data_IF_686595638382
#
_entry.id   IF_686595638382
#
_cell.length_a   1.000
_cell.length_b   1.000
_cell.length_c   1.000
_cell.angle_alpha   90.00
_cell.angle_beta   90.00
_cell.angle_gamma   90.00
#
_symmetry.space_group_name_H-M   'P 1'
#
loop_
_entity.id
_entity.type
_entity.pdbx_description
1 polymer ?
#
# COMPACT_ATOMS: atom_id res chain seq x y z
N UNK A 1 25.19 30.04 15.67
CA UNK A 1 25.03 28.22 14.56
C UNK A 1 24.30 27.12 15.88
N UNK A 2 23.91 27.34 17.67
CA UNK A 2 23.21 27.17 18.12
C UNK A 2 21.55 26.84 17.41
N UNK A 3 20.83 28.02 17.09
CA UNK A 3 19.72 27.92 16.74
C UNK A 3 19.63 27.08 15.08
N UNK A 4 20.60 26.52 14.22
CA UNK A 4 20.79 25.94 13.04
C UNK A 4 21.24 24.78 13.14
N UNK A 5 21.46 24.47 14.49
CA UNK A 5 21.60 22.33 14.81
C UNK A 5 20.04 22.44 15.68
N UNK A 6 19.35 23.14 16.51
CA UNK A 6 18.43 23.01 16.97
C UNK A 6 17.18 22.81 15.78
N UNK A 7 17.18 23.54 14.69
CA UNK A 7 16.12 23.53 13.52
C UNK A 7 16.75 22.57 12.64
N UNK A 8 18.08 21.75 12.43
CA UNK A 8 18.11 20.52 11.99
C UNK A 8 17.82 19.71 13.18
N UNK A 9 17.67 19.49 13.88
CA UNK A 9 17.65 18.71 15.21
C UNK A 9 15.56 18.36 15.13
N UNK A 10 15.12 19.46 15.17
CA UNK A 10 13.88 19.34 15.23
C UNK A 10 13.31 18.56 13.51
N UNK A 11 13.91 19.39 12.59
CA UNK A 11 13.25 18.71 11.44
C UNK A 11 14.10 17.37 11.48
N UNK A 12 15.08 16.77 11.82
CA UNK A 12 15.22 15.25 11.78
C UNK A 12 14.79 14.61 12.67
N UNK A 13 13.96 15.36 14.06
CA UNK A 13 13.03 14.39 14.92
C UNK A 13 11.35 14.80 14.63
N UNK A 14 11.50 15.39 13.39
CA UNK A 14 9.97 15.22 12.14
C UNK A 14 9.64 14.58 11.26
N UNK A 15 11.13 14.20 11.28
CA UNK A 15 11.37 13.36 9.82
C UNK A 15 11.67 11.92 10.53
N UNK A 16 11.09 11.86 12.02
CA UNK A 16 11.81 10.29 12.52
C UNK A 16 10.96 9.15 12.00
N UNK A 17 12.48 8.34 10.96
CA UNK A 17 12.53 7.06 10.79
C UNK A 17 11.76 5.95 10.57
N UNK A 18 10.37 6.20 11.34
CA UNK A 18 8.98 5.08 11.90
C UNK A 18 8.18 5.26 9.98
N UNK A 19 8.50 5.98 9.25
CA UNK A 19 6.96 6.59 8.14
C UNK A 19 6.59 5.56 7.77
N UNK A 20 7.19 4.45 7.40
CA UNK A 20 6.97 2.74 6.34
C UNK A 20 6.51 1.76 7.28
N UNK A 21 7.01 1.69 8.43
CA UNK A 21 7.29 0.99 9.56
C UNK A 21 5.65 -0.30 9.31
N UNK A 22 4.05 0.50 9.82
CA UNK A 22 3.68 -0.12 9.48
C UNK A 22 3.18 -0.70 8.26
N UNK A 23 2.95 0.00 6.73
CA UNK A 23 3.57 -0.44 5.81
C UNK A 23 4.24 -2.06 5.29
N UNK A 24 5.68 -1.53 6.09
CA UNK A 24 6.53 -2.77 5.83
C UNK A 24 6.03 -4.07 6.41
N UNK A 25 6.24 -3.70 8.00
CA UNK A 25 4.89 -5.12 8.84
C UNK A 25 3.96 -5.49 7.89
N UNK A 26 2.99 -5.04 7.28
CA UNK A 26 1.79 -5.42 7.00
C UNK A 26 2.57 -6.27 5.63
N UNK A 27 3.19 -5.85 4.75
CA UNK A 27 3.22 -6.59 3.23
C UNK A 27 4.84 -7.58 3.25
N UNK A 28 4.86 -7.84 4.79
CA UNK A 28 5.96 -9.32 5.69
C UNK A 28 4.73 -9.52 5.64
N UNK A 29 3.93 -10.02 6.87
CA UNK A 29 2.81 -10.10 7.17
C UNK A 29 2.11 -11.33 5.93
N UNK A 30 1.70 -10.07 5.02
CA UNK A 30 1.01 -10.57 4.09
C UNK A 30 2.00 -11.71 3.30
N UNK A 31 3.07 -11.34 2.58
CA UNK A 31 4.19 -12.34 2.14
C UNK A 31 4.36 -13.85 2.86
N UNK A 32 4.21 -13.45 4.25
CA UNK A 32 4.29 -14.86 4.87
C UNK A 32 3.27 -15.65 4.90
N UNK A 33 2.03 -15.07 4.76
CA UNK A 33 0.45 -15.71 4.64
C UNK A 33 0.29 -16.28 3.64
N UNK A 34 0.70 -15.35 2.21
CA UNK A 34 0.73 -16.35 0.91
C UNK A 34 1.72 -17.33 0.83
N UNK A 35 2.65 -17.50 1.69
CA UNK A 35 3.69 -18.02 1.05
C UNK A 35 3.24 -19.78 2.43
N UNK A 36 2.53 -19.57 2.90
CA UNK A 36 2.18 -20.31 4.20
C UNK A 36 1.98 -21.87 3.34
N UNK A 37 2.14 -22.88 3.77
CA UNK A 37 1.73 -24.32 2.96
C UNK A 37 0.37 -24.45 3.50
N UNK A 38 -0.19 -24.98 2.68
CA UNK A 38 -1.86 -25.03 2.41
C UNK A 38 -2.34 -25.62 4.18
N UNK A 39 -1.96 -26.79 4.58
CA UNK A 39 -1.54 -27.86 5.79
C UNK A 39 -1.65 -26.96 6.94
N UNK A 40 -0.90 -26.24 6.86
CA UNK A 40 -1.23 -24.87 8.06
C UNK A 40 -2.45 -24.09 8.14
N UNK A 41 -2.51 -23.47 6.97
CA UNK A 41 -3.65 -22.81 6.61
C UNK A 41 -5.04 -23.33 6.94
N UNK A 42 -5.49 -24.90 6.94
CA UNK A 42 -6.58 -25.76 7.28
C UNK A 42 -7.04 -25.48 8.64
N UNK A 43 -5.82 -25.05 9.58
CA UNK A 43 -5.78 -24.75 11.00
C UNK A 43 -6.85 -23.75 11.61
N UNK A 44 -6.27 -23.04 10.40
CA UNK A 44 -6.89 -21.50 10.56
C UNK A 44 -8.38 -21.33 9.83
N UNK A 45 -8.60 -22.31 8.72
CA UNK A 45 -10.06 -21.79 8.19
C UNK A 45 -10.99 -22.01 9.23
N UNK A 46 -11.89 -20.84 9.23
CA UNK A 46 -12.87 -20.68 9.92
C UNK A 46 -13.54 -21.43 9.09
N UNK A 47 -14.20 -22.68 9.74
CA UNK A 47 -14.96 -23.52 9.54
C UNK A 47 -16.26 -23.28 8.78
N UNK A 48 -17.02 -21.88 8.90
CA UNK A 48 -18.07 -21.49 8.42
C UNK A 48 -17.35 -20.49 6.82
N UNK A 49 -16.58 -20.72 6.76
CA UNK A 49 -15.85 -20.00 5.65
C UNK A 49 -16.26 -20.93 4.16
N UNK A 50 -17.11 -20.18 3.12
CA UNK A 50 -17.07 -20.55 2.08
C UNK A 50 -16.09 -20.95 1.07
N UNK A 51 -15.97 -22.19 0.66
CA UNK A 51 -14.94 -22.67 -0.91
C UNK A 51 -14.54 -21.42 -1.54
N UNK A 52 -13.26 -20.86 -1.52
CA UNK A 52 -12.91 -20.14 -2.22
C UNK A 52 -12.75 -18.69 -1.44
N UNK A 53 -13.07 -19.06 0.14
CA UNK A 53 -13.01 -17.54 0.51
C UNK A 53 -10.96 -17.07 0.48
N UNK A 54 -10.43 -17.68 0.22
CA UNK A 54 -9.06 -17.00 0.15
C UNK A 54 -9.06 -15.60 -0.40
N UNK A 55 -9.83 -15.58 -1.97
CA UNK A 55 -9.94 -14.70 -2.63
C UNK A 55 -10.52 -13.52 -1.68
N UNK A 56 -11.13 -13.78 -1.00
CA UNK A 56 -12.11 -12.70 -0.06
C UNK A 56 -11.01 -11.86 0.94
N UNK A 57 -9.89 -12.84 1.14
CA UNK A 57 -8.26 -12.27 2.64
C UNK A 57 -7.83 -12.00 1.60
N UNK A 58 -7.16 -11.97 0.13
CA UNK A 58 -6.32 -11.61 -0.74
C UNK A 58 -6.91 -9.90 -1.14
N UNK A 59 -8.30 -9.59 -1.08
CA UNK A 59 -9.27 -8.86 -1.64
C UNK A 59 -8.70 -7.62 -0.03
N UNK A 60 -9.12 -8.05 1.15
CA UNK A 60 -9.26 -6.92 1.91
C UNK A 60 -7.40 -7.10 2.58
N UNK A 61 -6.62 -7.81 2.13
CA UNK A 61 -4.74 -7.41 2.03
C UNK A 61 -4.83 -5.99 1.35
N UNK A 62 -4.99 -6.13 0.01
CA UNK A 62 -4.19 -5.68 -0.79
C UNK A 62 -4.96 -4.26 -0.38
N UNK A 63 -6.53 -4.26 -0.23
CA UNK A 63 -7.17 -2.86 0.50
C UNK A 63 -6.27 -2.39 1.84
N UNK A 64 -6.34 -2.73 2.60
CA UNK A 64 -5.52 -2.48 3.91
C UNK A 64 -4.26 -1.78 3.55
N UNK A 65 -3.11 -2.19 2.37
CA UNK A 65 -2.37 -2.41 2.34
C UNK A 65 -2.45 -1.03 1.93
N UNK A 66 -3.11 -0.72 0.40
CA UNK A 66 -3.43 0.60 0.27
C UNK A 66 -3.19 1.83 0.60
N UNK A 67 -4.17 1.83 1.95
CA UNK A 67 -4.00 2.62 3.03
C UNK A 67 -3.27 2.85 3.68
N UNK A 68 -2.52 1.86 4.07
CA UNK A 68 -1.84 1.93 5.02
C UNK A 68 -0.34 2.91 4.02
N UNK A 69 -0.20 2.45 2.69
CA UNK A 69 0.96 2.88 1.98
C UNK A 69 0.27 4.18 1.65
N UNK A 70 -1.08 4.67 1.63
CA UNK A 70 -1.42 5.74 1.34
C UNK A 70 -1.36 6.52 2.56
N UNK A 71 -1.50 6.10 3.63
CA UNK A 71 -1.35 7.23 5.09
C UNK A 71 0.60 7.34 4.70
N UNK A 72 1.56 6.47 4.84
CA UNK A 72 2.66 6.28 5.20
C UNK A 72 3.74 7.19 4.15
N UNK A 73 3.53 6.82 3.06
CA UNK A 73 3.99 7.83 1.52
C UNK A 73 2.96 9.31 1.41
N UNK A 74 1.62 9.50 1.95
CA UNK A 74 1.03 10.11 1.21
C UNK A 74 1.82 11.56 2.40
N UNK A 75 2.14 11.41 3.33
CA UNK A 75 2.73 12.85 4.30
C UNK A 75 3.88 12.92 3.97
N UNK A 76 4.72 12.32 3.12
CA UNK A 76 5.97 12.54 2.08
C UNK A 76 5.89 13.43 1.01
N UNK A 77 5.07 12.69 0.68
CA UNK A 77 4.77 12.82 -1.33
C UNK A 77 3.85 14.26 -1.46
N UNK A 78 2.99 14.09 -0.96
CA UNK A 78 1.48 15.00 -0.01
C UNK A 78 2.69 16.73 0.69
N UNK A 79 3.36 16.74 0.54
CA UNK A 79 3.64 18.16 1.16
C UNK A 79 3.29 19.50 1.03
N UNK A 80 2.28 20.13 1.63
CA UNK A 80 2.15 21.43 0.81
C UNK A 80 2.99 21.88 0.74
N UNK A 81 4.43 22.24 1.49
CA UNK A 81 4.91 23.05 1.31
C UNK A 81 6.56 23.50 0.16
N UNK A 82 5.96 22.94 -0.92
CA UNK A 82 6.78 22.75 -2.55
C UNK A 82 6.12 23.40 -3.33
N UNK A 83 5.38 24.78 -2.98
CA UNK A 83 4.72 25.87 -3.46
C UNK A 83 6.29 26.22 -4.46
N UNK A 84 6.25 25.61 -5.56
CA UNK A 84 7.50 25.85 -6.38
C UNK A 84 7.51 27.31 -6.59
N UNK A 85 8.40 28.51 -6.14
CA UNK A 85 8.55 29.78 -6.40
C UNK A 85 8.99 29.91 -7.68
N UNK A 86 8.80 29.39 -9.20
CA UNK A 86 9.33 29.47 -10.31
C UNK A 86 8.17 30.33 -10.60
N UNK A 87 9.09 31.15 -11.61
CA UNK A 87 7.98 32.42 -12.37
C UNK A 87 8.14 31.68 -13.74
N UNK A 88 6.83 31.77 -13.77
CA UNK A 88 5.79 31.05 -15.49
C UNK A 88 5.99 29.29 -15.62
N UNK A 89 6.28 28.83 -14.86
CA UNK A 89 5.35 27.42 -14.48
C UNK A 89 4.16 27.19 -14.05
N UNK A 90 3.07 27.08 -15.31
CA UNK A 90 1.69 26.52 -15.10
C UNK A 90 2.11 26.13 -14.23
N UNK A 91 1.28 26.11 -12.66
CA UNK A 91 1.01 25.18 -11.13
C UNK A 91 0.13 23.98 -11.97
N UNK A 92 1.07 22.93 -11.71
CA UNK A 92 0.68 21.63 -11.79
C UNK A 92 -0.86 21.33 -10.76
N UNK A 93 -1.91 21.24 -11.72
CA UNK A 93 -3.23 21.47 -10.39
C UNK A 93 -3.21 20.45 -9.55
N UNK A 94 -3.45 20.38 -8.25
CA UNK A 94 -3.01 20.10 -7.15
C UNK A 94 -3.95 18.13 -7.09
N UNK A 95 -4.76 18.59 -7.95
CA UNK A 95 -5.68 17.44 -8.03
C UNK A 95 -4.98 16.15 -8.86
N UNK A 96 -4.29 16.82 -10.01
CA UNK A 96 -3.76 15.94 -11.07
C UNK A 96 -2.64 14.99 -10.39
N UNK A 97 -1.56 15.49 -9.34
CA UNK A 97 -0.78 15.23 -8.73
C UNK A 97 -1.10 14.04 -7.48
N UNK A 98 -2.58 14.76 -6.60
CA UNK A 98 -3.03 13.40 -6.11
C UNK A 98 -3.49 12.17 -6.72
N UNK A 99 -3.76 12.51 -7.69
CA UNK A 99 -4.45 10.98 -8.86
C UNK A 99 -3.03 10.56 -9.75
N UNK A 100 -2.13 10.88 -9.71
CA UNK A 100 -0.92 10.25 -9.80
C UNK A 100 -0.05 9.47 -8.67
N UNK A 101 -0.16 9.95 -8.13
CA UNK A 101 0.66 9.51 -6.71
C UNK A 101 -0.57 8.39 -5.83
N UNK A 102 -1.61 8.55 -6.01
CA UNK A 102 -2.69 7.58 -5.29
C UNK A 102 -2.40 6.45 -7.02
N UNK A 103 -2.61 6.52 -8.06
CA UNK A 103 -2.48 5.49 -9.54
C UNK A 103 -1.04 4.72 -8.79
N UNK A 104 -0.29 5.55 -8.55
CA UNK A 104 1.31 5.06 -8.20
C UNK A 104 1.37 3.59 -6.87
N UNK A 105 0.24 4.22 -6.11
CA UNK A 105 0.22 3.03 -5.48
C UNK A 105 -0.97 1.85 -5.77
N UNK A 106 -1.45 1.91 -6.77
CA UNK A 106 -2.34 0.83 -7.50
C UNK A 106 -1.47 0.34 -7.98
N UNK A 107 -0.92 0.28 -8.84
CA UNK A 107 0.05 -0.24 -9.39
C UNK A 107 1.24 -0.94 -8.40
N UNK A 108 1.61 0.10 -7.48
CA UNK A 108 2.69 -1.06 -6.69
C UNK A 108 2.16 -1.80 -5.76
N UNK A 109 1.15 -1.52 -5.40
CA UNK A 109 -0.10 -2.71 -4.46
C UNK A 109 0.07 -4.42 -5.88
N UNK A 110 -0.43 -3.64 -6.92
CA UNK A 110 -1.04 -5.05 -8.23
C UNK A 110 0.89 -5.51 -8.60
N UNK A 111 1.72 -5.10 -8.77
CA UNK A 111 2.78 -5.81 -8.89
C UNK A 111 3.49 -6.29 -7.81
N UNK A 112 3.20 -5.90 -6.26
CA UNK A 112 3.65 -6.97 -5.23
C UNK A 112 2.52 -8.12 -5.34
N UNK A 113 1.46 -7.97 -5.40
CA UNK A 113 0.84 -9.03 -5.60
C UNK A 113 0.77 -10.36 -6.36
N UNK A 114 1.10 -9.77 -7.84
CA UNK A 114 2.08 -10.49 -8.84
C UNK A 114 3.48 -11.24 -8.50
N UNK A 115 4.32 -10.52 -7.92
CA UNK A 115 5.22 -11.24 -7.36
C UNK A 115 5.37 -12.24 -6.23
N UNK A 116 3.98 -12.18 -5.39
CA UNK A 116 3.82 -12.87 -4.57
C UNK A 116 3.91 -14.40 -5.03
N UNK A 117 2.61 -14.23 -5.99
CA UNK A 117 2.27 -14.94 -6.94
C UNK A 117 3.32 -15.99 -7.44
N UNK A 118 4.30 -15.54 -8.48
CA UNK A 118 5.38 -16.14 -9.18
C UNK A 118 5.96 -16.53 -7.66
N UNK A 119 6.41 -15.96 -6.50
CA UNK A 119 7.00 -16.47 -5.29
C UNK A 119 6.33 -17.94 -5.04
N UNK A 120 5.20 -18.01 -4.98
CA UNK A 120 4.01 -19.32 -4.59
C UNK A 120 4.84 -20.71 -5.94
N UNK A 121 4.25 -20.07 -7.03
CA UNK A 121 5.07 -20.42 -8.30
C UNK A 121 6.55 -21.41 -8.04
N UNK A 122 7.49 -20.28 -7.61
CA UNK A 122 9.12 -20.94 -7.54
C UNK A 122 9.00 -21.61 -6.51
N UNK A 123 9.05 -21.15 -5.47
CA UNK A 123 9.44 -21.60 -3.69
C UNK A 123 8.47 -22.78 -3.30
N UNK A 124 7.31 -22.51 -3.53
CA UNK A 124 6.31 -23.69 -2.83
C UNK A 124 6.14 -24.97 -3.68
N UNK A 125 5.66 -25.95 -2.66
CA UNK A 125 5.47 -26.60 -3.61
C UNK A 125 3.51 -27.43 -3.49
N UNK A 126 3.00 -26.36 -2.53
CA UNK A 126 1.66 -26.58 -1.93
C UNK A 126 0.71 -25.68 -2.46
N UNK A 127 1.35 -24.39 -3.09
CA UNK A 127 0.58 -23.22 -3.58
C UNK A 127 0.75 -23.36 -4.94
N UNK A 128 -0.46 -22.59 -5.79
CA UNK A 128 -0.38 -22.66 -7.16
C UNK A 128 -0.80 -21.54 -7.62
N UNK A 129 -0.03 -21.45 -8.74
CA UNK A 129 -0.50 -19.46 -9.46
C UNK A 129 -1.85 -19.75 -9.75
N UNK A 130 -2.36 -18.68 -9.10
CA UNK A 130 -3.87 -18.61 -9.18
C UNK A 130 -3.85 -16.88 -9.80
N UNK A 131 -4.48 -16.70 -11.27
CA UNK A 131 -5.10 -15.85 -11.89
C UNK A 131 -6.21 -15.02 -11.15
N UNK A 132 -7.02 -15.68 -10.70
CA UNK A 132 -8.30 -15.26 -9.68
C UNK A 132 -7.41 -14.50 -8.29
N UNK A 133 -6.31 -15.08 -7.79
CA UNK A 133 -5.51 -14.69 -6.19
C UNK A 133 -5.17 -12.82 -7.24
N UNK A 134 -4.49 -13.03 -8.21
CA UNK A 134 -4.18 -11.74 -8.65
C UNK A 134 -5.40 -10.53 -8.89
N UNK A 135 -5.99 -10.84 -9.32
CA UNK A 135 -7.42 -10.49 -9.57
C UNK A 135 -8.28 -10.00 -8.45
N UNK A 136 -8.02 -10.97 -7.21
CA UNK A 136 -8.64 -10.24 -5.63
C UNK A 136 -7.46 -9.32 -5.30
N UNK A 137 -6.12 -9.35 -5.65
CA UNK A 137 -5.28 -8.63 -4.79
C UNK A 137 -5.71 -7.33 -5.62
N UNK A 138 -5.72 -7.22 -7.22
CA UNK A 138 -6.08 -6.05 -7.70
C UNK A 138 -7.38 -5.44 -7.46
N UNK A 139 -8.33 -5.97 -7.15
CA UNK A 139 -9.70 -5.61 -6.77
C UNK A 139 -9.54 -4.93 -5.61
N UNK A 140 -8.92 -5.37 -4.63
CA UNK A 140 -8.83 -5.01 -2.95
C UNK A 140 -8.10 -3.30 -2.99
N UNK A 141 -7.33 -3.92 -3.98
CA UNK A 141 -6.00 -2.28 -4.12
C UNK A 141 -6.84 -1.02 -4.86
N UNK A 142 -7.78 -1.70 -6.10
CA UNK A 142 -8.54 -0.86 -6.73
C UNK A 142 -10.08 -0.08 -5.84
N UNK A 143 -10.60 -0.77 -5.23
CA UNK A 143 -11.56 -0.21 -3.94
C UNK A 143 -10.95 0.95 -3.20
N UNK A 144 -9.73 0.54 -2.46
CA UNK A 144 -9.07 1.41 -1.91
C UNK A 144 -8.41 2.74 -2.49
N UNK A 145 -8.26 2.44 -3.60
CA UNK A 145 -8.06 3.80 -4.93
C UNK A 145 -9.17 4.83 -4.81
N UNK A 146 -10.42 4.21 -5.35
CA UNK A 146 -11.73 4.68 -5.43
C UNK A 146 -11.98 5.22 -4.27
N UNK A 147 -12.23 4.71 -3.34
CA UNK A 147 -12.33 5.02 -1.72
C UNK A 147 -11.91 6.35 -1.39
N UNK A 148 -10.46 6.82 -1.75
CA UNK A 148 -9.64 7.84 -1.84
C UNK A 148 -9.59 8.46 -2.44
N UNK A 149 -10.16 8.34 -3.97
CA UNK A 149 -10.33 9.65 -4.60
C UNK A 149 -11.97 10.62 -4.36
N UNK A 150 -12.75 9.44 -4.22
CA UNK A 150 -14.19 10.15 -4.27
C UNK A 150 -14.73 10.20 -2.39
N UNK A 151 -14.72 9.48 -1.70
CA UNK A 151 -14.97 9.40 -0.70
C UNK A 151 -14.29 10.43 0.53
N UNK A 152 -13.10 10.14 0.12
CA UNK A 152 -12.28 10.51 1.21
C UNK A 152 -12.40 12.26 1.02
N UNK A 153 -12.97 12.99 2.06
CA UNK A 153 -12.97 15.00 1.46
C UNK A 153 -11.45 15.39 0.87
N UNK A 154 -11.32 16.16 0.83
CA UNK A 154 -10.53 17.03 0.29
C UNK A 154 -10.43 18.06 1.97
N UNK A 155 -9.79 17.97 2.66
CA UNK A 155 -9.62 18.65 3.84
C UNK A 155 -9.18 20.29 3.32
N UNK A 156 -9.86 21.35 3.40
CA UNK A 156 -10.06 22.78 2.86
C UNK A 156 -8.78 23.07 3.70
#
# INVERSE_FOLDING_TARGET
>A
MEKNKQHIAEVSRKTGKGFFLFSFLWMLFILVMCLMPESKTEAFRFQWMPSGSDKWIHGFFYFILFFLIKRDAGKVFLHPDREESTPGGKPLRKGKQKIIFLAGILIFCTTYGIAIELFQHFFTTTRHFELADIGANFTGSLLGFLIAVFVIPRRK
#
